data_IF_293227660026
#
_entry.id   IF_293227660026
#
_cell.length_a   1.000
_cell.length_b   1.000
_cell.length_c   1.000
_cell.angle_alpha   90.00
_cell.angle_beta   90.00
_cell.angle_gamma   90.00
#
_symmetry.space_group_name_H-M   'P 1'
#
loop_
_entity.id
_entity.type
_entity.pdbx_description
1 polymer ?
#
# COMPACT_ATOMS: atom_id res chain seq x y z
N UNK A 1 -0.61 -1.39 -25.89
CA UNK A 1 -0.26 -1.05 -24.89
C UNK A 1 0.18 -2.27 -23.85
N UNK A 2 1.76 -1.18 -23.53
CA UNK A 2 2.31 -2.41 -22.57
C UNK A 2 1.95 -2.69 -21.26
N UNK A 3 1.85 -3.88 -21.08
CA UNK A 3 0.76 -4.15 -19.44
C UNK A 3 1.59 -4.35 -18.21
N UNK A 4 1.90 -3.40 -18.10
CA UNK A 4 3.63 -2.62 -16.80
C UNK A 4 2.37 -2.79 -15.80
N UNK A 5 3.06 -3.38 -14.74
CA UNK A 5 2.49 -4.09 -13.31
C UNK A 5 3.55 -3.55 -12.31
N UNK A 6 3.27 -2.37 -11.07
CA UNK A 6 4.24 -2.39 -10.54
C UNK A 6 3.63 -2.75 -9.01
N UNK A 7 4.92 -3.35 -8.23
CA UNK A 7 4.63 -3.82 -7.09
C UNK A 7 5.46 -3.58 -5.60
N UNK A 8 4.65 -2.22 -4.81
CA UNK A 8 4.98 -1.53 -3.99
C UNK A 8 5.07 -2.10 -2.63
N UNK A 9 5.96 -1.93 -1.49
CA UNK A 9 5.29 -2.40 -0.21
C UNK A 9 5.89 -1.56 1.08
N UNK A 10 5.13 -1.33 1.86
CA UNK A 10 5.33 -0.07 3.10
C UNK A 10 5.41 0.94 2.37
N UNK A 11 6.21 2.02 2.37
CA UNK A 11 6.90 3.16 2.02
C UNK A 11 6.67 3.05 0.10
N UNK A 12 7.14 1.86 -0.16
CA UNK A 12 7.37 1.65 -2.02
C UNK A 12 5.99 1.78 -2.26
N UNK A 13 4.85 1.06 -1.94
CA UNK A 13 3.28 1.55 -2.21
C UNK A 13 2.72 3.20 -2.53
N UNK A 14 3.44 3.91 -1.70
CA UNK A 14 2.90 4.98 -1.96
C UNK A 14 4.00 6.01 -3.28
N UNK A 15 5.19 4.94 -2.74
CA UNK A 15 6.02 5.35 -3.86
C UNK A 15 5.65 5.06 -5.17
N UNK A 16 5.10 4.32 -5.61
CA UNK A 16 4.67 3.51 -7.10
C UNK A 16 3.28 4.27 -7.31
N UNK A 17 2.71 4.88 -6.24
CA UNK A 17 1.73 5.92 -6.23
C UNK A 17 1.84 6.90 -7.18
N UNK A 18 3.19 7.82 -6.35
CA UNK A 18 3.59 8.99 -7.02
C UNK A 18 4.56 8.74 -7.93
N UNK A 19 5.10 7.19 -8.80
CA UNK A 19 5.60 7.57 -10.07
C UNK A 19 4.36 7.36 -10.99
N UNK A 20 3.57 6.97 -10.31
CA UNK A 20 1.91 6.67 -11.55
C UNK A 20 1.75 7.75 -12.08
N UNK A 21 1.50 8.72 -10.77
CA UNK A 21 0.87 10.71 -11.30
C UNK A 21 1.92 10.96 -12.21
N UNK A 22 3.44 11.05 -11.77
CA UNK A 22 4.11 11.22 -12.18
C UNK A 22 4.52 10.66 -14.14
N UNK A 23 4.52 9.41 -14.21
CA UNK A 23 4.79 8.25 -15.67
C UNK A 23 3.28 9.15 -16.15
N UNK A 24 2.15 9.53 -15.99
CA UNK A 24 0.55 9.98 -16.41
C UNK A 24 0.91 11.36 -16.85
N UNK A 25 1.88 12.11 -16.36
CA UNK A 25 2.23 13.82 -16.84
C UNK A 25 3.11 13.67 -17.79
N UNK A 26 4.08 12.76 -17.68
CA UNK A 26 4.82 12.84 -18.89
C UNK A 26 4.63 12.73 -19.92
N UNK A 27 3.84 11.43 -19.89
CA UNK A 27 3.40 10.38 -20.69
C UNK A 27 2.16 10.68 -21.31
N UNK A 28 1.31 11.52 -20.94
CA UNK A 28 -0.24 11.63 -20.57
C UNK A 28 -1.00 10.22 -20.58
N UNK A 29 -0.38 8.95 -20.24
CA UNK A 29 -0.70 7.45 -19.93
C UNK A 29 -0.66 7.16 -19.19
N UNK A 30 -1.57 6.34 -18.41
CA UNK A 30 -1.33 5.37 -17.27
C UNK A 30 -1.00 3.98 -17.16
N UNK A 31 -0.27 3.55 -16.04
CA UNK A 31 -0.04 2.12 -16.12
C UNK A 31 -1.10 0.98 -16.20
N UNK A 32 -0.94 -0.18 -16.28
CA UNK A 32 -2.21 -0.83 -16.29
C UNK A 32 -2.50 -1.09 -14.83
N UNK A 33 -1.95 -1.70 -13.82
CA UNK A 33 -1.63 -1.75 -12.72
C UNK A 33 -0.52 -1.65 -11.70
N UNK A 34 -0.97 -1.03 -10.40
CA UNK A 34 -0.42 -1.16 -9.21
C UNK A 34 -1.09 -2.40 -8.02
N UNK A 35 0.02 -2.38 -7.19
CA UNK A 35 -0.43 -3.45 -6.00
C UNK A 35 0.68 -2.95 -4.88
N UNK A 36 -0.12 -2.25 -4.19
CA UNK A 36 0.68 -2.01 -2.62
C UNK A 36 0.21 -2.93 -1.65
N UNK A 37 1.29 -3.48 -1.41
CA UNK A 37 0.86 -4.47 -0.20
C UNK A 37 1.49 -3.26 1.16
N UNK A 38 0.45 -3.55 2.12
CA UNK A 38 0.46 -2.50 3.22
C UNK A 38 1.18 -1.33 3.06
N UNK A 39 0.55 -0.63 2.52
CA UNK A 39 1.18 0.91 2.45
C UNK A 39 1.18 1.40 3.18
N UNK A 40 2.58 2.30 3.77
CA UNK A 40 2.74 3.35 4.85
C UNK A 40 1.30 4.10 5.36
N UNK A 41 1.02 3.95 6.67
CA UNK A 41 0.25 4.67 7.44
C UNK A 41 0.93 5.94 8.22
N UNK A 42 2.09 5.65 8.73
CA UNK A 42 2.55 7.26 9.40
C UNK A 42 3.54 8.16 8.30
N UNK A 43 2.81 9.37 8.77
CA UNK A 43 3.05 10.39 8.01
C UNK A 43 1.83 10.47 6.11
N UNK A 44 1.36 9.79 5.80
CA UNK A 44 0.30 9.32 4.82
C UNK A 44 -1.20 9.14 5.38
N UNK A 45 -1.34 9.13 6.55
CA UNK A 45 -3.05 9.00 6.95
C UNK A 45 -3.34 10.58 7.65
N UNK A 46 -4.04 11.01 7.43
CA UNK A 46 -5.08 11.93 8.37
C UNK A 46 -4.94 13.73 7.67
N UNK A 47 -5.13 14.66 8.44
CA UNK A 47 -5.53 15.87 7.65
C UNK A 47 -4.35 16.55 6.48
N UNK A 48 -3.24 16.41 7.16
CA UNK A 48 -1.87 16.87 6.80
C UNK A 48 -0.74 15.80 6.43
N UNK A 49 -1.08 15.01 5.23
CA UNK A 49 -0.35 13.65 4.85
C UNK A 49 -0.16 13.95 3.81
N UNK A 50 1.28 13.38 3.40
CA UNK A 50 2.09 12.84 2.43
C UNK A 50 1.05 12.18 1.07
N UNK A 51 1.20 12.44 -0.09
CA UNK A 51 0.46 11.55 -1.21
C UNK A 51 0.50 10.17 -1.25
N UNK A 52 -0.56 9.74 -0.72
CA UNK A 52 -0.28 7.88 -0.55
C UNK A 52 -0.74 7.20 -1.29
N UNK A 53 -1.14 6.17 -1.76
CA UNK A 53 -1.16 5.24 -3.57
C UNK A 53 -3.20 5.45 -3.09
N UNK A 54 -3.62 5.62 -4.15
CA UNK A 54 -4.61 6.07 -4.66
C UNK A 54 -5.48 5.52 -5.95
N UNK A 55 -6.71 5.50 -5.95
CA UNK A 55 -7.43 4.61 -7.25
C UNK A 55 -6.89 5.64 -8.61
N UNK A 56 -6.49 6.76 -8.58
CA UNK A 56 -5.98 7.08 -9.68
C UNK A 56 -4.33 7.54 -10.28
N UNK A 57 -4.36 6.41 -9.68
CA UNK A 57 -2.75 6.53 -10.00
C UNK A 57 -2.17 5.57 -11.32
N UNK A 58 -3.37 4.72 -11.29
CA UNK A 58 -2.96 3.87 -12.71
C UNK A 58 -4.28 2.81 -13.00
N UNK A 59 -4.71 2.74 -14.19
CA UNK A 59 -5.98 2.08 -14.50
C UNK A 59 -6.95 1.04 -13.55
N UNK A 60 -6.31 0.30 -12.99
CA UNK A 60 -6.32 -0.12 -11.09
C UNK A 60 -5.15 -0.53 -10.31
N UNK A 61 -5.79 -0.32 -9.23
CA UNK A 61 -4.83 0.03 -8.08
C UNK A 61 -5.49 -1.17 -6.78
N UNK A 62 -4.57 -1.79 -6.34
CA UNK A 62 -5.14 -2.50 -5.03
C UNK A 62 -4.32 -2.53 -4.11
N UNK A 63 -4.39 -2.14 -2.70
CA UNK A 63 -4.10 -2.29 -1.69
C UNK A 63 -4.45 -3.45 -0.89
N UNK A 64 -3.27 -4.15 -0.18
CA UNK A 64 -3.32 -5.00 0.54
C UNK A 64 -3.19 -4.71 2.00
N UNK A 65 -4.13 -4.86 3.25
CA UNK A 65 -3.90 -3.95 4.72
C UNK A 65 -3.64 -4.99 5.42
N UNK A 66 -2.31 -5.65 5.71
CA UNK A 66 -2.02 -7.13 6.47
C UNK A 66 -1.41 -6.38 8.46
N UNK A 67 -1.44 -4.80 8.46
CA UNK A 67 -0.82 -4.03 9.51
C UNK A 67 -1.93 -2.77 9.89
N UNK A 68 -2.75 -2.34 9.38
CA UNK A 68 -3.70 -1.60 9.91
C UNK A 68 -3.48 -0.94 11.11
N UNK A 69 -3.22 0.39 11.43
CA UNK A 69 -3.68 1.05 12.66
C UNK A 69 -1.90 0.99 13.13
N UNK A 70 -1.09 0.35 12.76
CA UNK A 70 0.55 0.36 13.59
C UNK A 70 1.31 0.89 12.11
N UNK A 71 1.66 0.19 11.39
CA UNK A 71 2.93 0.46 10.45
C UNK A 71 2.28 0.76 8.86
N UNK A 72 0.68 0.24 8.84
CA UNK A 72 0.44 0.26 7.83
C UNK A 72 -1.06 1.29 8.00
N UNK A 73 -1.53 1.21 6.53
CA UNK A 73 -2.41 2.66 6.54
C UNK A 73 -3.88 1.85 6.93
N UNK A 74 -4.99 2.65 7.42
CA UNK A 74 -6.51 1.72 7.54
C UNK A 74 -7.27 2.71 6.49
N UNK A 75 -6.41 3.52 5.27
CA UNK A 75 -7.58 4.49 4.63
C UNK A 75 -7.51 3.24 3.46
N UNK A 76 -8.92 3.45 2.83
CA UNK A 76 -9.34 2.55 1.84
C UNK A 76 -9.80 3.70 0.38
N UNK A 77 -8.36 3.83 -0.16
CA UNK A 77 -8.34 5.01 -1.12
C UNK A 77 -8.03 3.76 -2.48
N UNK A 78 -8.04 3.15 -2.89
CA UNK A 78 -7.80 2.05 -4.11
C UNK A 78 -9.18 1.52 -4.80
N UNK A 79 -8.78 0.76 -5.48
CA UNK A 79 -10.19 0.64 -6.71
C UNK A 79 -10.24 -0.49 -5.52
N UNK A 80 -9.15 -1.53 -5.29
CA UNK A 80 -9.86 -2.80 -4.05
C UNK A 80 -8.70 -2.53 -3.24
N UNK A 81 -9.42 -2.64 -1.88
CA UNK A 81 -8.84 -2.66 -0.89
C UNK A 81 -9.27 -3.79 0.00
N UNK A 82 -8.20 -4.44 0.37
CA UNK A 82 -8.29 -6.36 0.44
C UNK A 82 -7.72 -6.04 1.86
N UNK A 83 -8.33 -6.34 3.27
CA UNK A 83 -8.04 -6.47 4.75
C UNK A 83 -7.76 -7.54 5.09
N UNK A 84 -6.51 -8.00 5.37
CA UNK A 84 -6.09 -9.47 5.36
C UNK A 84 -6.57 -9.67 7.15
N UNK A 85 -7.62 -11.08 7.23
CA UNK A 85 -7.61 -11.47 8.71
C UNK A 85 -8.69 -10.58 9.06
N UNK A 86 -9.61 -10.38 8.48
CA UNK A 86 -10.71 -9.14 8.60
C UNK A 86 -10.04 -7.64 9.32
N UNK A 87 -8.51 -7.08 8.72
CA UNK A 87 -8.63 -6.03 9.37
C UNK A 87 -7.47 -5.88 10.11
N UNK A 88 -7.31 -6.97 11.32
CA UNK A 88 -6.44 -7.16 12.20
C UNK A 88 -5.40 -6.46 12.00
N UNK A 89 -4.61 -6.04 12.88
CA UNK A 89 -3.35 -5.19 13.05
C UNK A 89 -2.00 -6.09 13.27
N UNK A 90 -2.20 -7.23 13.85
CA UNK A 90 -1.94 -8.02 13.89
C UNK A 90 -1.78 -9.85 13.17
N UNK A 91 -1.26 -10.09 12.67
CA UNK A 91 -1.26 -11.38 11.24
C UNK A 91 -1.22 -12.23 12.57
N UNK A 92 -1.98 -13.59 12.00
CA UNK A 92 -1.67 -14.61 13.15
C UNK A 92 -0.57 -15.45 12.52
N UNK A 93 0.26 -15.39 13.64
CA UNK A 93 1.54 -15.92 13.76
C UNK A 93 2.84 -14.81 13.74
N UNK A 94 2.21 -13.64 13.60
CA UNK A 94 3.30 -12.51 14.53
C UNK A 94 3.20 -12.41 15.33
N UNK A 95 4.34 -11.70 16.23
CA UNK A 95 4.75 -11.13 17.70
C UNK A 95 4.16 -9.96 18.16
N UNK A 96 3.18 -9.99 18.86
CA UNK A 96 2.22 -8.49 19.18
C UNK A 96 3.51 -7.50 20.11
N UNK A 97 4.64 -7.83 20.65
CA UNK A 97 5.97 -6.73 21.04
C UNK A 97 7.09 -7.14 21.11
N UNK A 98 8.15 -6.71 20.76
CA UNK A 98 9.66 -7.22 20.63
C UNK A 98 10.67 -6.84 19.05
N UNK A 99 10.36 -5.38 18.79
CA UNK A 99 11.23 -4.55 18.42
C UNK A 99 10.87 -4.86 16.72
N UNK A 100 9.94 -3.89 15.42
CA UNK A 100 10.11 -3.81 14.32
C UNK A 100 10.41 -4.89 13.40
N UNK A 101 9.50 -4.73 12.62
CA UNK A 101 9.62 -6.43 11.53
C UNK A 101 9.03 -7.49 12.54
N UNK A 102 7.85 -7.96 11.74
CA UNK A 102 7.08 -9.31 11.99
C UNK A 102 7.78 -10.34 11.77
N UNK A 103 8.82 -10.64 12.59
CA UNK A 103 9.59 -12.01 12.41
C UNK A 103 8.93 -12.92 13.04
N UNK A 104 8.41 -14.24 11.89
CA UNK A 104 7.84 -15.82 12.21
C UNK A 104 8.57 -16.47 12.66
N UNK A 105 8.50 -16.73 13.89
CA UNK A 105 9.36 -18.19 14.78
C UNK A 105 9.32 -19.36 14.46
N UNK A 106 10.10 -20.46 14.37
CA UNK A 106 9.75 -21.43 14.01
C UNK A 106 9.09 -22.54 15.35
N UNK A 107 8.32 -23.22 14.51
CA UNK A 107 7.92 -24.22 15.61
C UNK A 107 8.82 -25.20 15.94
#
# INVERSE_FOLDING_TARGET
MDQITFIGFSLGASLMGFSGNEYERETGTKYSRIIGCDPAGPFFDGIISLPSLDALDADFVMSMHTNPKRLGTDEKKSTMDVSANCGNPVQPGCETAGGGLGIRTPE
#
